data_IF_382494546994
#
_entry.id   IF_382494546994
#
_cell.length_a   1.000
_cell.length_b   1.000
_cell.length_c   1.000
_cell.angle_alpha   90.00
_cell.angle_beta   90.00
_cell.angle_gamma   90.00
#
_symmetry.space_group_name_H-M   'P 1'
#
loop_
_entity.id
_entity.type
_entity.pdbx_description
1 polymer ?
#
# COMPACT_ATOMS: atom_id res chain seq x y z
N UNK A 1 25.43 -83.94 1.71
CA UNK A 1 25.37 -83.28 3.39
C UNK A 1 26.59 -82.18 2.94
N UNK A 2 26.42 -80.92 3.35
CA UNK A 2 26.87 -79.81 3.87
C UNK A 2 25.74 -78.93 4.41
N UNK A 3 25.36 -79.01 5.86
CA UNK A 3 25.13 -77.63 6.11
C UNK A 3 25.56 -76.64 5.86
N UNK A 4 24.96 -75.51 5.21
CA UNK A 4 25.42 -74.04 5.19
C UNK A 4 24.36 -72.89 6.66
N UNK A 5 24.95 -73.08 7.28
CA UNK A 5 24.49 -72.21 8.59
C UNK A 5 23.94 -71.03 8.07
N UNK A 6 22.76 -70.98 8.56
CA UNK A 6 21.85 -69.52 8.33
C UNK A 6 22.22 -68.58 9.97
N UNK A 7 23.06 -67.38 9.07
CA UNK A 7 22.90 -66.31 10.14
C UNK A 7 21.79 -65.52 10.01
N UNK A 8 21.72 -64.99 11.43
CA UNK A 8 20.48 -64.12 11.83
C UNK A 8 20.89 -63.05 11.36
N UNK A 9 19.74 -62.38 10.58
CA UNK A 9 20.06 -60.90 10.30
C UNK A 9 19.90 -59.73 11.70
N UNK A 10 20.81 -59.64 12.13
CA UNK A 10 20.51 -58.94 12.87
C UNK A 10 20.23 -57.12 12.72
N UNK A 11 19.16 -57.48 13.68
CA UNK A 11 18.45 -55.86 13.15
C UNK A 11 19.27 -54.13 12.91
N UNK A 12 19.73 -53.55 11.91
CA UNK A 12 20.32 -52.50 11.33
C UNK A 12 19.70 -52.06 12.02
N UNK A 13 19.96 -51.23 13.16
CA UNK A 13 19.48 -49.62 13.53
C UNK A 13 19.84 -48.62 12.48
N UNK A 14 18.72 -48.11 12.18
CA UNK A 14 18.70 -47.26 11.34
C UNK A 14 19.43 -46.13 11.57
N UNK A 15 20.37 -45.95 10.60
CA UNK A 15 21.01 -44.11 10.86
C UNK A 15 20.33 -42.74 11.39
N UNK A 16 20.99 -42.69 12.57
CA UNK A 16 20.56 -41.72 12.84
C UNK A 16 20.56 -40.66 11.93
N UNK A 17 19.39 -39.67 11.47
CA UNK A 17 19.02 -38.96 10.46
C UNK A 17 18.78 -37.44 11.53
N UNK A 18 19.25 -36.94 11.27
CA UNK A 18 18.82 -35.00 11.97
C UNK A 18 17.59 -34.72 12.00
N UNK A 19 16.57 -35.40 11.48
CA UNK A 19 15.02 -34.62 11.61
C UNK A 19 14.30 -35.80 11.47
N UNK A 20 13.13 -35.70 11.85
CA UNK A 20 12.18 -36.72 12.30
C UNK A 20 11.58 -37.40 11.06
N UNK A 21 11.28 -38.72 11.46
CA UNK A 21 10.55 -39.65 10.29
C UNK A 21 9.13 -39.22 10.21
N UNK A 22 8.19 -38.51 9.50
CA UNK A 22 7.01 -38.20 9.64
C UNK A 22 5.99 -39.61 9.17
N UNK A 23 4.90 -39.43 9.81
CA UNK A 23 3.90 -40.09 9.03
C UNK A 23 3.18 -40.32 7.26
N UNK A 24 2.62 -41.10 7.07
CA UNK A 24 1.98 -40.87 5.49
C UNK A 24 1.15 -39.46 5.44
N UNK A 25 0.14 -39.92 6.91
CA UNK A 25 -0.67 -38.60 7.18
C UNK A 25 -0.54 -37.09 7.59
N UNK A 26 0.81 -37.32 7.70
CA UNK A 26 1.48 -35.98 8.36
C UNK A 26 1.54 -35.32 7.16
N UNK A 27 2.77 -36.04 6.34
CA UNK A 27 3.20 -35.62 4.83
C UNK A 27 2.21 -35.17 3.76
N UNK A 28 1.02 -36.18 3.61
CA UNK A 28 0.14 -35.24 2.86
C UNK A 28 -0.35 -34.28 3.10
N UNK A 29 -0.60 -34.13 4.89
CA UNK A 29 -0.97 -32.72 5.38
C UNK A 29 -0.16 -31.55 5.23
N UNK A 30 0.89 -32.00 5.34
CA UNK A 30 2.28 -30.75 4.81
C UNK A 30 2.22 -30.09 3.63
N UNK A 31 2.47 -31.63 2.56
CA UNK A 31 2.07 -31.25 1.47
C UNK A 31 0.70 -30.09 0.86
N UNK A 32 -0.32 -30.72 1.49
CA UNK A 32 -1.26 -30.11 0.96
C UNK A 32 -1.32 -28.79 1.80
N UNK A 33 -1.11 -28.02 2.82
CA UNK A 33 0.06 -26.74 3.44
C UNK A 33 1.01 -25.95 2.02
N UNK A 34 1.64 -26.78 1.55
CA UNK A 34 2.24 -26.33 0.27
C UNK A 34 1.60 -26.17 -0.84
N UNK A 35 0.04 -26.21 -0.78
CA UNK A 35 -0.68 -26.24 -1.88
C UNK A 35 -0.15 -27.56 -2.99
N UNK A 36 0.43 -28.14 -2.19
CA UNK A 36 0.36 -30.19 -3.35
C UNK A 36 -0.82 -30.43 -2.76
N UNK A 37 -1.46 -30.48 -3.93
CA UNK A 37 -2.66 -31.44 -3.96
C UNK A 37 -2.11 -33.46 -3.95
N UNK A 38 -1.86 -33.73 -2.94
CA UNK A 38 -1.46 -35.33 -3.19
C UNK A 38 -2.49 -36.29 -2.54
N UNK A 39 -2.90 -37.67 -3.36
CA UNK A 39 -3.39 -38.52 -2.90
C UNK A 39 -2.50 -39.22 -1.16
N UNK A 40 -3.38 -40.21 -0.54
CA UNK A 40 -2.35 -40.80 0.71
C UNK A 40 -2.05 -42.07 -0.29
N UNK A 41 -2.42 -42.44 -1.09
CA UNK A 41 -2.02 -43.54 -2.28
C UNK A 41 -0.15 -43.13 -2.89
N UNK A 42 -0.54 -42.10 -3.34
CA UNK A 42 0.89 -41.76 -3.66
C UNK A 42 1.76 -41.43 -2.83
N UNK A 43 2.02 -41.10 -1.91
CA UNK A 43 3.15 -41.40 -0.87
C UNK A 43 2.94 -42.68 -0.15
N UNK A 44 1.93 -43.30 -0.04
CA UNK A 44 2.02 -45.11 0.57
C UNK A 44 2.89 -45.75 -0.42
N UNK A 45 2.56 -46.06 -2.06
CA UNK A 45 2.43 -46.83 -2.74
C UNK A 45 2.86 -45.57 -3.93
N UNK A 46 4.33 -44.81 -4.12
CA UNK A 46 4.94 -44.21 -4.86
C UNK A 46 5.03 -44.74 -6.56
N UNK A 47 4.38 -43.92 -6.98
CA UNK A 47 4.97 -44.44 -8.68
C UNK A 47 5.64 -43.30 -9.11
N UNK A 48 6.67 -43.98 -10.36
CA UNK A 48 7.73 -42.68 -10.96
C UNK A 48 6.61 -41.55 -11.19
N UNK A 49 5.47 -41.59 -11.65
CA UNK A 49 4.79 -40.28 -12.02
C UNK A 49 4.64 -39.34 -10.60
N UNK A 50 4.29 -40.45 -9.53
CA UNK A 50 4.02 -39.58 -8.42
C UNK A 50 5.00 -38.67 -7.50
N UNK A 51 6.10 -39.50 -7.46
CA UNK A 51 7.61 -39.81 -7.08
C UNK A 51 8.11 -38.21 -8.08
N UNK A 52 8.21 -37.85 -9.38
CA UNK A 52 8.77 -37.34 -10.06
C UNK A 52 7.77 -36.10 -10.19
N UNK A 53 6.42 -36.04 -10.10
CA UNK A 53 5.22 -34.93 -9.50
C UNK A 53 6.11 -33.96 -7.95
N UNK A 54 5.80 -34.86 -7.25
CA UNK A 54 5.74 -34.11 -6.02
C UNK A 54 7.25 -33.30 -6.05
N UNK A 55 8.32 -34.30 -6.34
CA UNK A 55 9.92 -33.88 -5.99
C UNK A 55 9.60 -32.36 -7.19
N UNK A 56 9.28 -32.62 -8.49
CA UNK A 56 9.56 -31.13 -9.57
C UNK A 56 8.77 -29.83 -8.40
N UNK A 57 7.41 -30.41 -8.18
CA UNK A 57 6.41 -29.19 -6.95
C UNK A 57 7.47 -28.59 -6.13
N UNK A 58 8.17 -29.56 -4.91
CA UNK A 58 9.24 -29.56 -4.17
C UNK A 58 10.46 -28.59 -4.48
N UNK A 59 10.85 -28.89 -5.65
CA UNK A 59 11.93 -27.85 -6.57
C UNK A 59 11.66 -26.65 -6.80
N UNK A 60 10.40 -26.64 -7.16
CA UNK A 60 9.94 -25.27 -7.60
C UNK A 60 9.83 -24.38 -6.00
N UNK A 61 8.98 -24.80 -4.82
CA UNK A 61 8.09 -24.11 -3.97
C UNK A 61 9.68 -23.37 -3.07
N UNK A 62 10.74 -24.82 -3.14
CA UNK A 62 11.94 -24.40 -2.26
C UNK A 62 13.21 -24.01 -2.94
N UNK A 63 13.16 -24.17 -4.08
CA UNK A 63 14.59 -23.25 -4.65
C UNK A 63 14.21 -22.51 -6.14
N UNK A 64 12.54 -22.35 -6.08
CA UNK A 64 12.42 -21.42 -7.06
C UNK A 64 12.76 -21.97 -8.46
N UNK A 65 13.00 -23.20 -8.82
CA UNK A 65 13.43 -23.80 -9.73
C UNK A 65 12.41 -24.44 -10.68
N UNK A 66 12.12 -23.43 -11.48
CA UNK A 66 10.60 -23.90 -12.76
C UNK A 66 11.37 -24.52 -13.66
N UNK A 67 10.30 -25.66 -14.25
CA UNK A 67 10.52 -26.16 -15.19
C UNK A 67 11.44 -25.07 -16.46
N UNK A 68 10.96 -24.38 -16.46
CA UNK A 68 11.51 -23.11 -17.62
C UNK A 68 13.07 -22.30 -17.10
N UNK A 69 13.54 -22.58 -15.91
CA UNK A 69 14.81 -22.58 -15.54
C UNK A 69 15.63 -23.76 -16.50
N UNK A 70 15.70 -24.55 -16.36
CA UNK A 70 15.73 -26.32 -17.25
C UNK A 70 15.97 -26.04 -18.46
N UNK A 71 14.93 -25.24 -19.24
CA UNK A 71 14.49 -25.53 -20.38
C UNK A 71 15.83 -24.36 -20.92
N UNK A 72 16.21 -23.50 -20.48
CA UNK A 72 17.34 -22.35 -21.13
C UNK A 72 18.48 -22.97 -21.26
N UNK A 73 19.24 -23.29 -20.15
CA UNK A 73 20.53 -24.12 -20.12
C UNK A 73 20.16 -25.58 -21.05
N UNK A 74 19.25 -26.21 -20.91
CA UNK A 74 19.08 -27.78 -22.10
C UNK A 74 19.13 -26.72 -23.51
N UNK A 75 18.24 -26.24 -23.63
CA UNK A 75 18.42 -25.10 -25.51
C UNK A 75 20.21 -25.15 -25.64
N UNK A 76 20.64 -24.65 -24.49
CA UNK A 76 21.95 -24.12 -25.14
C UNK A 76 23.05 -25.44 -25.12
N UNK A 77 22.74 -26.58 -24.41
CA UNK A 77 23.57 -27.95 -24.32
C UNK A 77 22.95 -28.61 -25.94
N UNK A 78 21.80 -28.48 -25.59
CA UNK A 78 21.23 -28.84 -27.45
C UNK A 78 21.56 -28.49 -28.29
N UNK A 79 22.15 -27.07 -28.32
CA UNK A 79 22.65 -26.42 -29.61
C UNK A 79 24.18 -27.03 -30.00
N UNK A 80 24.60 -27.31 -29.23
CA UNK A 80 26.17 -28.02 -28.60
C UNK A 80 26.30 -29.69 -29.37
N UNK A 81 25.06 -30.45 -29.46
CA UNK A 81 25.11 -31.70 -29.68
C UNK A 81 24.67 -32.09 -31.06
N UNK A 82 25.22 -33.24 -31.87
CA UNK A 82 24.81 -33.59 -33.13
C UNK A 82 23.50 -34.65 -33.38
N UNK A 83 23.05 -34.84 -32.10
CA UNK A 83 21.88 -35.83 -32.34
C UNK A 83 21.18 -35.44 -31.33
N UNK A 84 20.28 -34.49 -31.90
CA UNK A 84 19.62 -33.60 -30.34
C UNK A 84 18.16 -34.50 -30.06
N UNK A 85 17.20 -34.94 -30.69
CA UNK A 85 16.10 -35.37 -30.45
C UNK A 85 16.74 -37.14 -29.70
N UNK A 86 17.83 -37.56 -30.07
CA UNK A 86 17.79 -38.61 -29.61
C UNK A 86 17.71 -38.56 -27.51
N UNK A 87 18.81 -37.38 -27.22
CA UNK A 87 19.79 -36.95 -25.73
C UNK A 87 18.32 -35.88 -25.35
N UNK A 88 17.40 -35.24 -25.98
CA UNK A 88 16.61 -34.41 -25.22
C UNK A 88 15.83 -34.95 -24.09
N UNK A 89 15.13 -35.75 -23.90
CA UNK A 89 14.41 -36.42 -22.68
C UNK A 89 15.58 -37.21 -21.45
N UNK A 90 16.30 -37.79 -22.38
CA UNK A 90 17.57 -38.02 -21.40
C UNK A 90 18.33 -36.90 -20.52
N UNK A 91 18.43 -36.04 -21.13
CA UNK A 91 18.92 -34.35 -20.37
C UNK A 91 18.01 -34.15 -19.94
N UNK A 92 16.80 -33.91 -20.13
CA UNK A 92 15.77 -33.05 -19.33
C UNK A 92 16.34 -33.97 -17.96
N UNK A 93 15.82 -34.99 -18.26
CA UNK A 93 15.70 -36.50 -16.99
C UNK A 93 17.41 -35.79 -15.97
N UNK A 94 18.22 -35.85 -16.32
CA UNK A 94 19.35 -35.89 -15.46
C UNK A 94 19.60 -34.70 -15.23
N UNK A 95 19.15 -33.33 -15.62
CA UNK A 95 19.16 -32.00 -14.60
C UNK A 95 18.19 -32.19 -14.05
N UNK A 96 17.10 -32.59 -14.14
CA UNK A 96 15.99 -32.62 -13.03
C UNK A 96 16.51 -33.45 -11.81
N UNK A 97 17.31 -34.48 -12.01
CA UNK A 97 18.10 -35.72 -11.34
C UNK A 97 18.91 -34.80 -10.66
N UNK A 98 19.55 -33.96 -11.07
CA UNK A 98 20.85 -33.07 -10.30
C UNK A 98 19.99 -32.23 -9.30
N UNK A 99 19.34 -31.39 -9.97
CA UNK A 99 18.47 -30.62 -8.83
C UNK A 99 17.47 -31.48 -7.55
N UNK A 100 17.35 -32.43 -7.80
CA UNK A 100 16.75 -33.26 -6.69
C UNK A 100 17.69 -33.32 -6.20
N UNK A 101 19.19 -34.06 -6.38
CA UNK A 101 20.27 -34.34 -5.63
C UNK A 101 20.57 -33.41 -4.74
N UNK A 102 20.57 -32.43 -5.63
CA UNK A 102 21.35 -30.84 -4.98
C UNK A 102 20.34 -30.32 -3.61
N UNK A 103 18.98 -30.39 -4.08
CA UNK A 103 18.29 -30.16 -2.91
C UNK A 103 18.16 -31.11 -1.58
N UNK A 104 18.26 -32.66 -2.06
CA UNK A 104 18.22 -33.77 -1.12
C UNK A 104 19.47 -33.35 -0.42
N UNK A 105 20.65 -32.89 -0.61
CA UNK A 105 21.87 -32.88 -0.08
C UNK A 105 21.44 -31.86 0.66
N UNK A 106 21.02 -30.28 0.06
CA UNK A 106 20.91 -29.53 1.38
C UNK A 106 20.00 -29.72 2.60
N UNK A 107 19.11 -30.68 2.28
CA UNK A 107 18.24 -31.32 3.11
C UNK A 107 18.96 -32.31 4.38
N UNK A 108 20.08 -32.80 4.02
CA UNK A 108 21.00 -34.00 4.73
C UNK A 108 20.71 -35.03 4.39
N UNK A 109 20.35 -35.52 3.93
CA UNK A 109 19.83 -36.76 2.45
C UNK A 109 20.97 -36.52 1.37
N UNK A 110 22.51 -37.82 1.93
CA UNK A 110 23.28 -37.56 0.84
C UNK A 110 23.21 -38.77 0.06
N UNK A 111 22.52 -40.04 -0.19
CA UNK A 111 22.10 -41.37 -0.44
C UNK A 111 20.72 -41.39 -1.39
N UNK A 112 20.55 -39.79 -1.84
CA UNK A 112 19.42 -39.60 -3.07
C UNK A 112 20.08 -40.09 -4.73
N UNK A 113 19.94 -41.25 -4.74
CA UNK A 113 19.79 -41.61 -6.48
C UNK A 113 18.67 -41.90 -7.13
N UNK A 114 18.92 -41.99 -8.57
CA UNK A 114 17.93 -42.34 -9.76
C UNK A 114 16.94 -42.96 -9.79
N UNK A 115 17.16 -43.84 -8.70
CA UNK A 115 16.21 -45.18 -8.45
C UNK A 115 14.89 -44.59 -7.46
N UNK A 116 15.26 -43.63 -6.86
CA UNK A 116 14.59 -43.07 -5.96
C UNK A 116 13.47 -42.03 -6.86
N UNK A 117 13.91 -42.02 -8.02
CA UNK A 117 12.94 -41.24 -8.94
C UNK A 117 12.30 -41.82 -9.91
N UNK A 118 12.67 -43.59 -10.04
CA UNK A 118 12.72 -43.83 -11.56
C UNK A 118 12.08 -45.18 -10.71
N UNK A 119 11.90 -45.40 -9.33
CA UNK A 119 11.32 -46.90 -9.28
C UNK A 119 11.50 -46.43 -7.31
N UNK A 120 10.62 -45.50 -6.90
CA UNK A 120 10.71 -45.44 -5.44
C UNK A 120 10.15 -46.30 -4.52
N UNK A 121 11.27 -46.77 -3.48
CA UNK A 121 10.84 -47.34 -2.74
C UNK A 121 10.12 -46.71 -1.48
N UNK A 122 8.70 -47.25 -0.60
CA UNK A 122 7.90 -46.68 0.26
C UNK A 122 8.83 -45.97 0.98
N UNK A 123 9.48 -46.77 1.76
CA UNK A 123 10.05 -46.68 2.89
C UNK A 123 11.20 -45.71 2.38
N UNK A 124 12.16 -45.64 1.45
CA UNK A 124 12.92 -44.54 1.21
C UNK A 124 12.33 -43.16 0.90
N UNK A 125 11.29 -43.05 -0.15
CA UNK A 125 10.50 -41.87 -0.45
C UNK A 125 9.69 -41.31 0.74
N UNK A 126 9.35 -42.06 1.81
CA UNK A 126 9.16 -41.46 3.00
C UNK A 126 9.88 -40.66 3.66
N UNK A 127 10.80 -41.70 3.73
CA UNK A 127 12.46 -40.67 4.62
C UNK A 127 12.73 -39.55 3.55
N UNK A 128 13.27 -39.85 2.72
CA UNK A 128 13.60 -38.42 1.84
C UNK A 128 12.17 -37.23 2.16
N UNK A 129 11.27 -37.37 1.76
CA UNK A 129 10.45 -36.43 2.02
C UNK A 129 10.22 -35.89 3.32
N UNK A 130 10.29 -36.61 4.05
CA UNK A 130 10.42 -36.14 5.36
C UNK A 130 11.67 -35.36 6.05
N UNK A 131 12.89 -35.57 5.32
CA UNK A 131 14.18 -34.27 5.16
C UNK A 131 13.95 -33.51 4.78
N UNK A 132 13.18 -33.56 3.28
CA UNK A 132 12.78 -32.44 2.60
C UNK A 132 11.02 -31.45 3.22
N UNK A 133 10.74 -31.98 3.81
CA UNK A 133 9.54 -31.31 4.18
C UNK A 133 10.00 -30.35 5.95
N UNK A 134 11.18 -31.23 6.72
CA UNK A 134 11.34 -30.88 7.51
C UNK A 134 12.07 -29.50 7.14
N UNK A 135 13.11 -29.73 6.17
CA UNK A 135 13.94 -28.13 5.39
C UNK A 135 12.80 -27.13 5.34
N UNK A 136 11.60 -27.46 4.49
CA UNK A 136 10.73 -26.89 3.80
C UNK A 136 9.73 -25.75 5.29
N UNK A 137 9.48 -26.35 6.48
CA UNK A 137 9.19 -26.42 7.68
C UNK A 137 9.93 -24.92 8.12
N UNK A 138 11.47 -25.31 8.09
CA UNK A 138 12.46 -24.67 8.84
C UNK A 138 12.67 -23.37 7.93
N UNK A 139 12.52 -23.44 6.30
CA UNK A 139 12.40 -22.50 6.00
C UNK A 139 11.08 -21.47 5.90
N UNK A 140 10.24 -21.93 6.64
CA UNK A 140 8.95 -21.12 6.27
C UNK A 140 9.12 -20.45 8.23
N UNK A 141 10.04 -20.99 9.35
CA UNK A 141 9.98 -20.17 10.39
C UNK A 141 10.73 -19.19 10.45
N UNK A 142 11.91 -19.12 9.65
CA UNK A 142 12.85 -18.29 8.99
C UNK A 142 12.76 -17.31 7.80
N UNK A 143 11.44 -17.26 7.01
CA UNK A 143 10.91 -16.50 6.24
C UNK A 143 10.41 -15.25 6.91
N UNK A 144 9.46 -15.49 8.16
CA UNK A 144 9.54 -14.24 9.17
C UNK A 144 10.60 -13.49 9.79
N UNK A 145 11.85 -13.75 9.68
CA UNK A 145 12.95 -13.05 9.60
C UNK A 145 13.56 -12.28 8.72
N UNK A 146 13.26 -12.68 7.64
CA UNK A 146 13.75 -12.47 6.22
C UNK A 146 12.58 -11.74 5.52
N UNK A 147 11.30 -11.29 6.04
CA UNK A 147 10.37 -10.42 5.10
C UNK A 147 10.66 -8.95 5.26
N UNK A 148 11.10 -9.22 6.61
CA UNK A 148 11.39 -7.47 6.92
C UNK A 148 12.93 -6.68 5.76
N UNK A 149 13.81 -7.46 5.67
CA UNK A 149 14.97 -7.53 4.78
C UNK A 149 14.47 -7.33 3.67
N UNK A 150 13.58 -8.23 3.05
CA UNK A 150 12.99 -8.35 1.65
C UNK A 150 12.42 -7.46 1.06
N UNK A 151 11.05 -6.76 2.44
CA UNK A 151 10.44 -5.86 1.86
C UNK A 151 11.27 -4.63 1.63
N UNK A 152 12.46 -4.33 2.96
CA UNK A 152 13.65 -2.60 2.51
C UNK A 152 14.27 -3.35 1.19
N UNK A 153 14.48 -4.25 0.99
CA UNK A 153 14.92 -4.38 -0.77
C UNK A 153 14.23 -4.13 -2.10
N UNK A 154 12.80 -4.51 -1.63
CA UNK A 154 11.75 -3.94 -2.23
C UNK A 154 11.58 -3.04 -2.55
N UNK A 155 11.36 -1.94 -1.39
CA UNK A 155 11.50 -0.73 -1.00
C UNK A 155 12.76 0.29 -1.67
N UNK A 156 13.98 -0.04 -1.45
CA UNK A 156 14.93 0.22 -1.96
C UNK A 156 15.06 0.01 -3.44
N UNK A 157 14.70 -0.66 -4.31
CA UNK A 157 14.24 -1.05 -5.27
C UNK A 157 13.55 0.10 -6.10
N UNK A 158 12.00 0.04 -5.29
CA UNK A 158 11.41 1.06 -5.54
C UNK A 158 11.91 2.40 -5.83
N UNK A 159 12.89 3.05 -5.21
CA UNK A 159 13.29 4.53 -4.54
C UNK A 159 14.29 4.33 -5.62
N UNK A 160 15.02 3.33 -6.06
CA UNK A 160 15.63 3.33 -7.11
C UNK A 160 15.36 3.88 -8.33
N UNK A 161 14.47 3.00 -8.79
CA UNK A 161 13.70 3.06 -10.27
C UNK A 161 13.43 4.73 -9.90
N UNK A 162 12.53 5.38 -8.87
CA UNK A 162 12.05 6.05 -9.29
C UNK A 162 12.67 7.35 -9.33
N UNK A 163 14.00 7.11 -8.62
CA UNK A 163 15.46 8.45 -8.85
C UNK A 163 15.73 8.07 -10.40
N UNK A 164 15.81 6.93 -11.14
CA UNK A 164 16.16 6.96 -11.61
C UNK A 164 15.46 7.71 -13.03
N UNK A 165 13.64 7.37 -12.93
CA UNK A 165 12.81 8.13 -13.52
C UNK A 165 13.17 9.92 -13.57
N UNK A 166 12.91 10.40 -12.74
CA UNK A 166 13.33 11.40 -12.11
C UNK A 166 15.08 12.38 -12.97
N UNK A 167 15.75 11.39 -12.79
CA UNK A 167 17.40 11.31 -13.22
C UNK A 167 17.05 11.65 -14.97
N UNK A 168 16.52 10.88 -15.50
CA UNK A 168 16.01 10.87 -17.17
C UNK A 168 15.10 12.31 -17.10
N UNK A 169 14.12 12.52 -16.51
CA UNK A 169 13.29 13.85 -16.49
C UNK A 169 13.77 15.24 -16.06
N UNK A 170 14.88 14.96 -15.63
CA UNK A 170 15.47 16.25 -15.17
C UNK A 170 16.46 16.35 -16.62
N UNK A 171 17.23 15.41 -17.01
CA UNK A 171 18.14 15.32 -18.03
C UNK A 171 17.85 15.96 -19.38
N UNK A 172 16.32 15.27 -19.62
CA UNK A 172 15.56 16.00 -20.31
C UNK A 172 15.39 17.52 -20.61
N UNK A 173 14.88 17.56 -19.44
CA UNK A 173 14.33 19.65 -19.51
C UNK A 173 15.65 20.04 -19.34
N UNK A 174 16.43 19.66 -19.02
CA UNK A 174 17.97 20.24 -18.85
C UNK A 174 18.07 20.60 -20.54
N UNK A 175 18.76 19.36 -21.46
CA UNK A 175 18.40 19.21 -22.70
C UNK A 175 17.38 20.59 -23.44
N UNK A 176 15.98 20.04 -23.28
CA UNK A 176 15.43 21.16 -24.05
C UNK A 176 15.99 22.59 -23.62
N UNK A 177 15.99 23.20 -22.18
CA UNK A 177 16.70 24.32 -21.88
C UNK A 177 18.01 24.66 -22.56
N UNK A 178 18.71 23.85 -22.96
CA UNK A 178 20.14 23.79 -23.51
C UNK A 178 19.67 24.11 -25.20
N UNK A 179 18.31 23.88 -25.58
CA UNK A 179 18.09 23.50 -26.97
C UNK A 179 17.70 24.97 -27.18
N UNK A 180 17.12 25.41 -26.38
CA UNK A 180 15.87 26.69 -25.97
C UNK A 180 17.07 27.57 -26.02
N UNK A 181 17.73 27.98 -24.94
CA UNK A 181 19.11 28.71 -24.78
C UNK A 181 20.09 28.79 -25.86
N UNK A 182 20.53 27.70 -26.94
CA UNK A 182 20.94 27.81 -27.80
C UNK A 182 20.46 28.67 -29.65
N UNK A 183 19.18 28.42 -29.53
CA UNK A 183 17.45 29.12 -30.13
C UNK A 183 17.80 30.70 -29.84
N UNK A 184 17.70 31.18 -28.59
CA UNK A 184 17.48 32.21 -27.80
C UNK A 184 18.77 33.39 -28.17
N UNK A 185 20.15 32.80 -27.70
CA UNK A 185 21.01 33.67 -28.22
C UNK A 185 21.17 34.37 -28.83
N UNK A 186 21.26 34.17 -30.34
CA UNK A 186 21.16 35.48 -31.50
C UNK A 186 20.31 36.33 -31.26
N UNK A 187 19.20 35.76 -31.19
CA UNK A 187 18.50 36.79 -31.09
C UNK A 187 18.39 37.89 -29.68
N UNK A 188 18.68 37.33 -28.61
CA UNK A 188 19.21 37.88 -27.25
C UNK A 188 20.73 38.83 -27.52
N UNK A 189 21.58 38.42 -28.65
CA UNK A 189 22.89 39.34 -29.23
C UNK A 189 21.78 40.31 -30.33
N UNK A 190 21.53 40.34 -31.03
CA UNK A 190 20.73 40.98 -31.44
C UNK A 190 20.20 42.22 -31.08
N UNK A 191 19.27 41.99 -29.94
CA UNK A 191 18.48 42.63 -29.50
C UNK A 191 19.48 43.91 -28.32
N UNK A 192 20.54 43.12 -27.63
CA UNK A 192 21.53 43.81 -27.48
C UNK A 192 22.05 44.57 -28.32
N UNK A 193 22.70 44.39 -29.20
CA UNK A 193 23.24 45.43 -30.40
C UNK A 193 22.41 46.46 -31.36
N UNK A 194 21.41 46.05 -30.98
CA UNK A 194 20.43 46.83 -31.09
C UNK A 194 20.12 47.94 -29.93
N UNK A 195 19.92 47.73 -28.82
CA UNK A 195 20.15 48.41 -27.72
C UNK A 195 21.53 49.31 -27.40
N UNK A 196 22.33 48.63 -27.53
CA UNK A 196 23.76 49.48 -27.57
C UNK A 196 23.37 50.59 -28.74
N UNK A 197 23.02 50.24 -30.03
CA UNK A 197 23.03 51.45 -31.08
C UNK A 197 22.00 52.31 -30.98
N UNK A 198 20.78 52.19 -30.08
CA UNK A 198 19.99 53.16 -29.55
C UNK A 198 20.59 54.01 -28.49
N UNK A 199 21.15 53.21 -27.95
CA UNK A 199 21.61 54.23 -26.80
C UNK A 199 22.79 55.12 -27.11
N UNK A 200 23.63 54.84 -28.56
CA UNK A 200 24.40 55.87 -28.74
C UNK A 200 23.93 56.76 -29.73
N UNK A 201 23.02 56.48 -30.26
CA UNK A 201 22.13 57.47 -30.89
C UNK A 201 21.56 58.35 -29.70
N UNK A 202 20.96 58.13 -28.73
CA UNK A 202 20.27 58.84 -27.82
C UNK A 202 21.48 60.10 -27.06
N UNK A 203 22.60 59.45 -27.27
CA UNK A 203 23.72 59.70 -25.92
C UNK A 203 23.81 60.64 -26.91
N UNK A 204 24.23 60.69 -28.52
CA UNK A 204 24.56 61.85 -29.66
C UNK A 204 23.61 62.54 -29.69
N UNK A 205 21.93 62.50 -29.79
CA UNK A 205 21.11 63.25 -29.87
C UNK A 205 21.01 64.15 -28.71
N UNK A 206 21.52 63.86 -27.48
CA UNK A 206 21.45 64.53 -26.27
C UNK A 206 22.60 65.91 -26.12
N UNK A 207 23.76 64.97 -26.68
CA UNK A 207 25.10 66.32 -26.98
C UNK A 207 24.58 67.02 -28.02
N UNK A 208 24.14 66.45 -29.54
CA UNK A 208 23.10 67.60 -30.15
C UNK A 208 22.35 68.60 -29.54
N UNK A 209 21.40 67.87 -28.61
CA UNK A 209 20.58 69.29 -27.97
C UNK A 209 21.21 70.02 -27.02
N UNK A 210 22.01 69.63 -26.14
CA UNK A 210 22.84 70.22 -25.32
C UNK A 210 23.51 71.71 -26.42
N UNK A 211 24.57 71.32 -27.41
CA UNK A 211 24.70 72.14 -28.28
C UNK A 211 24.22 73.14 -28.83
N UNK A 212 22.62 72.58 -29.12
CA UNK A 212 22.08 73.50 -29.66
C UNK A 212 21.12 74.23 -28.51
N UNK A 213 20.80 73.89 -27.67
CA UNK A 213 20.61 74.81 -26.40
C UNK A 213 22.03 76.22 -26.38
N UNK A 214 22.95 75.66 -26.44
CA UNK A 214 23.76 76.73 -26.04
C UNK A 214 23.93 77.79 -27.05
N UNK A 215 23.44 77.65 -28.32
CA UNK A 215 23.46 77.97 -29.43
C UNK A 215 22.60 79.04 -28.84
N UNK A 216 20.90 78.13 -28.58
CA UNK A 216 20.00 79.11 -28.82
C UNK A 216 20.49 80.40 -27.69
N UNK A 217 21.52 80.13 -26.52
CA UNK A 217 21.30 80.93 -24.89
C UNK A 217 22.24 81.91 -25.92
N UNK A 218 23.25 81.75 -26.51
CA UNK A 218 23.89 82.62 -27.14
C UNK A 218 23.12 83.72 -28.07
N UNK A 219 22.31 83.40 -28.98
CA UNK A 219 21.53 83.80 -30.09
C UNK A 219 20.28 84.74 -29.00
N UNK A 220 19.87 84.24 -28.25
CA UNK A 220 19.33 85.28 -27.07
C UNK A 220 20.04 86.17 -26.25
N UNK A 221 21.38 86.26 -26.10
CA UNK A 221 22.05 87.25 -25.38
C UNK A 221 22.40 88.19 -26.37
N UNK A 222 22.70 87.64 -27.67
CA UNK A 222 23.16 88.54 -28.82
C UNK A 222 21.67 89.38 -29.12
N UNK A 223 20.71 88.56 -28.96
CA UNK A 223 19.52 89.31 -29.16
C UNK A 223 18.93 90.27 -28.73
N UNK A 224 19.60 90.09 -27.18
CA UNK A 224 18.99 90.61 -25.87
C UNK A 224 20.01 92.36 -25.98
N UNK A 225 21.64 91.93 -26.37
CA UNK A 225 22.32 93.12 -26.87
C UNK A 225 21.57 93.93 -28.30
N UNK A 226 21.58 93.21 -29.40
CA UNK A 226 21.26 94.38 -30.08
C UNK A 226 19.25 94.90 -30.01
N UNK A 227 18.48 94.59 -28.90
CA UNK A 227 17.53 95.14 -28.42
C UNK A 227 17.95 96.75 -27.83
N UNK A 228 18.78 96.53 -26.72
CA UNK A 228 19.57 97.04 -25.87
C UNK A 228 20.17 98.20 -26.76
N UNK A 229 21.05 98.05 -27.94
CA UNK A 229 21.79 98.91 -28.73
C UNK A 229 20.24 99.35 -29.29
N UNK A 230 19.53 98.82 -30.09
CA UNK A 230 18.54 99.43 -30.65
C UNK A 230 17.62 100.43 -30.15
N UNK A 231 17.45 100.33 -28.60
CA UNK A 231 16.52 100.90 -27.85
C UNK A 231 17.38 102.42 -27.07
N UNK A 232 18.61 102.37 -27.17
CA UNK A 232 19.83 103.18 -27.06
C UNK A 232 19.65 104.21 -28.01
N UNK A 233 19.82 103.66 -29.31
CA UNK A 233 19.72 104.38 -30.58
C UNK A 233 18.58 105.27 -30.55
N UNK A 234 17.64 104.34 -30.19
CA UNK A 234 15.87 104.83 -30.81
C UNK A 234 15.83 105.99 -29.22
N UNK A 235 16.75 105.75 -28.24
CA UNK A 235 16.83 106.74 -26.78
C UNK A 235 17.75 108.15 -27.25
N UNK A 236 18.91 107.93 -28.15
CA UNK A 236 19.59 109.09 -28.88
C UNK A 236 19.12 109.34 -30.03
N UNK A 237 18.20 108.94 -30.46
CA UNK A 237 17.31 109.87 -31.73
C UNK A 237 15.98 110.04 -31.23
N UNK A 238 15.50 109.84 -30.03
CA UNK A 238 14.34 110.42 -29.46
C UNK A 238 14.80 112.00 -28.74
N UNK A 239 16.34 111.77 -28.30
CA UNK A 239 16.89 113.18 -27.68
C UNK A 239 17.53 113.93 -28.97
N UNK A 240 17.99 113.45 -30.16
CA UNK A 240 18.15 114.59 -31.16
C UNK A 240 16.51 114.53 -31.85
N UNK A 241 15.24 113.97 -32.22
CA UNK A 241 14.20 114.25 -33.06
C UNK A 241 13.63 115.79 -31.64
N UNK A 242 14.27 115.45 -30.34
CA UNK A 242 13.52 116.76 -29.59
C UNK A 242 14.26 118.08 -29.52
N UNK A 243 15.78 117.83 -29.62
CA UNK A 243 17.00 118.71 -30.06
C UNK A 243 16.34 119.13 -31.42
N UNK A 244 15.88 118.65 -32.58
CA UNK A 244 15.78 118.92 -33.96
C UNK A 244 14.62 119.78 -34.05
N UNK A 245 13.53 119.29 -32.70
CA UNK A 245 11.99 119.77 -32.74
C UNK A 245 12.18 121.25 -32.20
N UNK A 246 13.14 121.49 -31.14
CA UNK A 246 13.28 122.65 -29.67
C UNK A 246 14.10 123.95 -31.31
N UNK A 247 14.73 122.92 -32.51
CA UNK A 247 16.04 123.55 -33.64
C UNK A 247 14.64 124.15 -34.37
N UNK A 248 13.59 123.07 -35.09
CA UNK A 248 12.74 123.44 -36.21
C UNK A 248 11.11 124.47 -34.82
N UNK A 249 11.31 124.38 -34.00
CA UNK A 249 10.67 125.60 -33.41
C UNK A 249 11.20 126.86 -33.44
N UNK A 250 12.75 126.97 -33.70
CA UNK A 250 12.91 128.68 -34.22
C UNK A 250 13.10 128.42 -35.98
N UNK A 251 12.46 127.41 -36.43
CA UNK A 251 12.57 127.70 -37.94
C UNK A 251 10.73 127.92 -38.34
N UNK A 252 9.72 128.81 -38.12
CA UNK A 252 8.97 128.97 -38.86
C UNK A 252 8.97 128.92 -40.32
N UNK A 253 8.30 128.38 -40.93
CA UNK A 253 7.41 128.51 -42.25
C UNK A 253 6.27 127.70 -42.27
N UNK A 254 5.54 128.31 -42.94
CA UNK A 254 4.15 127.90 -43.65
C UNK A 254 3.22 126.60 -42.44
N UNK A 255 2.19 127.89 -42.01
CA UNK A 255 1.37 127.23 -41.48
C UNK A 255 -0.07 126.70 -42.32
N UNK A 256 -0.38 126.37 -43.27
CA UNK A 256 -1.34 126.62 -44.66
C UNK A 256 -1.19 124.70 -45.10
N UNK A 257 -0.18 124.43 -45.20
CA UNK A 257 0.54 123.11 -45.45
C UNK A 257 -0.09 122.17 -44.46
N UNK A 258 0.57 122.53 -43.21
CA UNK A 258 0.34 121.56 -41.91
C UNK A 258 -1.01 121.33 -41.41
N UNK A 259 -1.69 122.37 -42.33
CA UNK A 259 -3.86 122.15 -41.73
C UNK A 259 -3.99 121.27 -42.27
N UNK A 260 -3.40 120.68 -43.89
CA UNK A 260 -4.20 120.06 -44.55
C UNK A 260 -3.95 118.61 -44.44
N UNK A 261 -2.38 118.69 -43.89
CA UNK A 261 -1.72 117.47 -43.28
C UNK A 261 -2.69 116.99 -42.27
N UNK A 262 -2.77 117.81 -41.08
CA UNK A 262 -2.93 117.62 -40.15
C UNK A 262 -4.75 117.11 -39.95
N UNK A 263 -5.30 117.91 -41.17
CA UNK A 263 -6.42 117.20 -41.38
C UNK A 263 -6.63 115.65 -41.79
N UNK A 264 -5.69 115.17 -42.96
CA UNK A 264 -5.91 114.06 -43.34
C UNK A 264 -4.94 113.16 -42.25
N UNK A 265 -4.17 113.89 -41.14
CA UNK A 265 -3.34 112.60 -40.82
C UNK A 265 -4.75 112.60 -39.29
N UNK A 266 -5.53 113.48 -39.04
CA UNK A 266 -6.77 113.54 -38.01
C UNK A 266 -7.41 112.23 -38.91
N UNK A 267 -7.57 112.10 -39.96
CA UNK A 267 -8.67 110.80 -40.62
C UNK A 267 -8.02 109.58 -40.83
N UNK A 268 -6.94 109.48 -40.84
CA UNK A 268 -6.23 108.44 -41.11
C UNK A 268 -5.81 108.23 -39.72
N UNK A 269 -5.36 108.62 -38.55
CA UNK A 269 -5.51 107.97 -37.18
C UNK A 269 -6.81 107.97 -36.60
N UNK A 270 -7.86 108.45 -37.11
CA UNK A 270 -9.21 107.93 -37.12
C UNK A 270 -9.74 106.84 -37.33
N UNK A 271 -9.31 106.56 -38.59
CA UNK A 271 -9.29 104.88 -39.11
C UNK A 271 -8.83 103.96 -38.71
N UNK A 272 -7.26 104.41 -37.54
CA UNK A 272 -6.48 103.73 -37.69
C UNK A 272 -6.73 103.21 -36.41
N UNK A 273 -7.43 104.39 -35.48
CA UNK A 273 -8.34 104.00 -34.33
C UNK A 273 -9.47 103.26 -34.03
N UNK A 274 -10.21 103.09 -35.32
CA UNK A 274 -11.04 102.26 -35.75
C UNK A 274 -10.84 100.78 -35.91
N UNK A 275 -9.72 101.14 -37.00
CA UNK A 275 -9.22 99.84 -37.33
C UNK A 275 -8.29 99.05 -35.38
N UNK A 276 -7.51 99.69 -34.80
CA UNK A 276 -7.28 99.07 -33.64
C UNK A 276 -8.32 98.78 -32.22
N UNK A 277 -9.16 99.36 -32.39
CA UNK A 277 -10.47 99.25 -31.68
C UNK A 277 -11.25 97.61 -32.24
N UNK A 278 -11.27 97.62 -33.45
CA UNK A 278 -11.77 96.18 -33.85
C UNK A 278 -10.70 95.59 -33.98
N UNK A 279 -9.51 95.02 -34.08
CA UNK A 279 -8.63 94.09 -33.59
C UNK A 279 -8.32 94.12 -32.21
N UNK A 280 -8.39 95.25 -31.03
CA UNK A 280 -8.57 94.82 -29.89
C UNK A 280 -9.60 94.27 -29.67
N UNK A 281 -10.95 94.35 -30.34
CA UNK A 281 -12.25 93.17 -30.14
C UNK A 281 -11.87 91.91 -30.04
N UNK A 282 -11.25 91.72 -31.80
CA UNK A 282 -10.89 90.77 -32.13
C UNK A 282 -10.24 89.83 -31.31
N UNK A 283 -8.84 90.14 -30.87
CA UNK A 283 -8.25 89.56 -29.81
C UNK A 283 -8.77 89.54 -28.21
N UNK A 284 -9.49 90.17 -27.69
CA UNK A 284 -9.96 89.71 -26.70
C UNK A 284 -11.26 89.08 -26.72
N UNK A 285 -11.95 88.52 -27.58
CA UNK A 285 -12.56 87.50 -28.29
C UNK A 285 -12.01 86.16 -28.59
N UNK A 286 -10.68 86.17 -29.20
CA UNK A 286 -9.36 85.28 -29.37
C UNK A 286 -9.14 84.53 -28.21
N UNK A 287 -9.15 85.53 -27.24
CA UNK A 287 -8.39 85.62 -25.50
C UNK A 287 -9.37 84.97 -25.16
N UNK A 288 -10.54 85.66 -24.92
CA UNK A 288 -11.67 84.27 -23.79
C UNK A 288 -11.93 83.50 -24.36
N UNK A 289 -11.96 82.83 -26.15
CA UNK A 289 -12.13 81.40 -26.77
C UNK A 289 -10.83 81.04 -26.35
N UNK A 290 -9.30 80.96 -25.93
CA UNK A 290 -8.57 80.42 -25.83
C UNK A 290 -8.65 79.99 -24.22
N UNK A 291 -9.33 80.73 -23.67
CA UNK A 291 -9.57 80.15 -21.85
C UNK A 291 -10.59 79.40 -21.63
N UNK A 292 -11.27 79.45 -22.85
CA UNK A 292 -12.27 78.33 -23.01
C UNK A 292 -11.77 77.07 -23.41
N UNK A 293 -11.15 77.34 -24.04
CA UNK A 293 -10.17 75.72 -24.70
C UNK A 293 -9.07 75.82 -23.94
N UNK A 294 -8.37 76.41 -23.13
CA UNK A 294 -7.47 76.10 -22.24
C UNK A 294 -8.61 75.35 -20.76
N UNK A 295 -9.93 75.43 -20.36
CA UNK A 295 -10.40 74.93 -19.21
C UNK A 295 -11.49 73.67 -20.44
N UNK A 296 -11.51 73.27 -21.17
CA UNK A 296 -11.80 71.81 -21.58
C UNK A 296 -10.34 71.32 -22.05
N UNK A 297 -9.38 71.71 -22.21
CA UNK A 297 -7.69 70.84 -21.99
C UNK A 297 -7.86 70.38 -20.94
N UNK A 298 -7.75 70.86 -19.90
CA UNK A 298 -8.19 70.54 -18.57
C UNK A 298 -8.82 69.62 -18.40
N UNK A 299 -10.27 69.78 -18.38
CA UNK A 299 -11.46 68.61 -18.29
C UNK A 299 -11.45 67.68 -19.04
N UNK A 300 -10.83 67.59 -19.81
CA UNK A 300 -10.13 66.42 -20.46
C UNK A 300 -9.28 65.71 -20.59
N UNK A 301 -8.07 66.25 -19.85
CA UNK A 301 -7.15 66.02 -18.90
C UNK A 301 -7.61 65.32 -17.69
N UNK A 302 -9.11 65.64 -17.16
CA UNK A 302 -9.65 65.23 -16.26
C UNK A 302 -10.03 63.48 -16.52
N UNK A 303 -11.04 64.24 -17.53
CA UNK A 303 -11.71 62.60 -18.09
C UNK A 303 -10.79 61.32 -18.40
N UNK A 304 -9.63 62.00 -18.63
CA UNK A 304 -8.46 61.04 -19.17
C UNK A 304 -7.79 59.96 -17.88
N UNK A 305 -7.57 60.98 -17.16
CA UNK A 305 -7.34 60.32 -15.66
C UNK A 305 -8.42 59.20 -14.77
N UNK A 306 -9.67 60.05 -14.98
CA UNK A 306 -10.80 59.25 -14.38
C UNK A 306 -11.09 57.82 -15.33
N UNK A 307 -10.65 57.82 -16.90
CA UNK A 307 -11.19 56.59 -17.46
C UNK A 307 -9.76 55.76 -17.40
N UNK A 308 -9.18 56.26 -16.66
CA UNK A 308 -7.53 55.47 -16.54
C UNK A 308 -7.95 54.69 -14.91
N UNK A 309 -8.33 55.46 -14.36
CA UNK A 309 -9.08 54.93 -13.04
C UNK A 309 -9.64 53.70 -13.13
N UNK A 310 -11.21 54.21 -13.94
CA UNK A 310 -11.95 53.02 -13.49
C UNK A 310 -11.14 51.84 -14.72
N UNK A 311 -10.22 51.90 -15.45
CA UNK A 311 -10.00 50.41 -16.47
C UNK A 311 -8.92 49.82 -15.09
N UNK A 312 -8.35 50.58 -14.16
CA UNK A 312 -7.64 49.85 -13.01
C UNK A 312 -8.38 49.09 -11.99
N UNK A 313 -9.35 49.81 -11.85
CA UNK A 313 -10.83 49.16 -11.35
C UNK A 313 -11.20 48.00 -11.61
N UNK A 314 -11.50 48.41 -13.21
CA UNK A 314 -12.27 46.98 -13.79
C UNK A 314 -11.18 46.31 -14.01
N UNK A 315 -9.65 46.00 -13.85
CA UNK A 315 -8.59 44.75 -14.03
C UNK A 315 -8.54 44.24 -12.67
N UNK A 316 -8.75 45.02 -11.48
CA UNK A 316 -9.16 44.57 -10.32
C UNK A 316 -10.06 43.51 -9.95
N UNK A 317 -11.28 44.08 -10.22
CA UNK A 317 -12.37 43.11 -10.35
C UNK A 317 -12.65 41.97 -11.20
N UNK A 318 -11.91 42.20 -12.64
CA UNK A 318 -11.56 40.51 -12.58
C UNK A 318 -10.63 39.94 -12.52
N UNK A 319 -9.74 40.23 -11.81
CA UNK A 319 -8.49 39.42 -10.78
C UNK A 319 -9.50 38.62 -9.87
N UNK A 320 -10.33 39.85 -8.94
CA UNK A 320 -11.14 39.22 -7.79
C UNK A 320 -11.87 38.19 -8.41
N UNK A 321 -12.95 38.34 -9.38
CA UNK A 321 -13.82 37.49 -9.83
C UNK A 321 -13.17 36.31 -10.46
N UNK A 322 -11.43 36.04 -10.89
CA UNK A 322 -11.40 34.68 -10.95
C UNK A 322 -10.89 34.13 -10.09
N UNK A 323 -10.19 34.77 -8.75
CA UNK A 323 -10.00 34.28 -7.40
C UNK A 323 -11.47 34.02 -6.57
N UNK A 324 -12.64 34.53 -6.81
CA UNK A 324 -13.95 33.78 -6.49
C UNK A 324 -13.68 32.36 -7.02
N UNK A 325 -13.69 32.27 -8.45
CA UNK A 325 -13.78 31.74 -9.02
C UNK A 325 -13.13 30.23 -8.52
N UNK A 326 -11.62 30.53 -8.24
CA UNK A 326 -10.92 29.60 -7.75
C UNK A 326 -11.26 29.11 -6.36
N UNK A 327 -11.41 29.82 -5.71
CA UNK A 327 -11.87 29.86 -4.06
C UNK A 327 -13.29 28.86 -4.34
N UNK A 328 -14.15 29.34 -5.09
CA UNK A 328 -15.53 28.58 -4.81
C UNK A 328 -15.39 26.96 -5.64
N UNK A 329 -14.47 26.79 -6.85
CA UNK A 329 -13.73 25.72 -7.35
C UNK A 329 -13.17 24.66 -6.44
N UNK A 330 -12.42 25.31 -5.38
CA UNK A 330 -11.85 25.14 -3.90
C UNK A 330 -12.82 24.20 -2.98
N UNK A 331 -14.08 24.83 -2.57
CA UNK A 331 -14.56 24.73 -2.16
C UNK A 331 -15.67 23.71 -1.80
N UNK A 332 -15.73 23.89 -3.55
CA UNK A 332 -16.69 22.35 -4.08
C UNK A 332 -15.98 21.34 -3.87
N UNK A 333 -14.83 21.55 -4.60
CA UNK A 333 -14.08 20.30 -3.99
C UNK A 333 -13.87 19.93 -2.79
N UNK A 334 -13.64 20.34 -1.55
CA UNK A 334 -14.07 20.14 -0.49
C UNK A 334 -14.78 19.20 0.00
N UNK A 335 -16.48 19.84 -0.37
CA UNK A 335 -17.28 19.96 -0.09
C UNK A 335 -17.56 18.09 -0.89
N UNK A 336 -17.33 18.03 -2.03
CA UNK A 336 -17.35 16.36 -2.19
C UNK A 336 -16.36 15.65 -1.56
N UNK A 337 -15.14 16.04 -0.66
CA UNK A 337 -14.72 14.97 -0.48
C UNK A 337 -15.00 14.95 0.81
N UNK A 338 -15.87 15.87 1.90
CA UNK A 338 -16.29 15.53 2.85
C UNK A 338 -17.46 15.00 2.63
N UNK A 339 -18.31 14.67 1.28
CA UNK A 339 -19.32 14.49 1.76
C UNK A 339 -19.15 12.56 1.41
N UNK A 340 -18.03 12.39 0.65
CA UNK A 340 -17.34 11.29 0.31
C UNK A 340 -16.90 10.64 1.80
N UNK A 341 -16.25 11.32 2.57
CA UNK A 341 -15.63 10.74 3.95
C UNK A 341 -17.26 10.85 4.97
N UNK A 342 -18.47 11.01 4.77
CA UNK A 342 -19.00 11.01 5.54
C UNK A 342 -19.93 9.47 4.84
N UNK A 343 -20.12 9.83 3.46
CA UNK A 343 -20.44 7.85 2.94
C UNK A 343 -19.56 7.35 3.80
N UNK A 344 -18.47 7.24 3.96
CA UNK A 344 -17.52 5.87 3.88
C UNK A 344 -17.71 6.00 6.15
N UNK A 345 -17.70 7.21 6.61
CA UNK A 345 -17.88 7.39 7.57
C UNK A 345 -19.68 6.29 8.31
N UNK A 346 -20.84 6.26 7.39
CA UNK A 346 -21.60 5.78 7.52
C UNK A 346 -22.02 4.14 7.16
N UNK A 347 -20.82 3.93 6.01
CA UNK A 347 -20.63 2.22 5.75
C UNK A 347 -19.50 1.90 6.91
N UNK A 348 -18.60 2.52 7.58
CA UNK A 348 -17.76 1.73 8.87
C UNK A 348 -19.20 1.88 10.07
N UNK A 349 -19.49 2.78 10.24
CA UNK A 349 -20.75 2.65 11.22
C UNK A 349 -21.85 1.59 11.45
N UNK A 350 -22.32 1.30 9.89
CA UNK A 350 -23.17 0.14 9.64
C UNK A 350 -22.18 -1.39 9.92
N UNK A 351 -21.11 -1.16 9.55
CA UNK A 351 -19.84 -2.59 9.46
C UNK A 351 -19.77 -2.67 11.03
N UNK A 352 -19.48 -1.80 11.83
CA UNK A 352 -18.99 -1.44 13.37
C UNK A 352 -20.80 -1.62 14.13
N UNK A 353 -21.83 -1.86 13.49
CA UNK A 353 -23.41 -2.43 14.37
C UNK A 353 -23.38 -3.51 13.89
N UNK A 354 -23.18 -3.97 12.91
CA UNK A 354 -23.59 -5.21 12.14
C UNK A 354 -22.18 -6.05 12.97
N UNK A 355 -21.26 -5.90 12.95
CA UNK A 355 -19.96 -6.57 14.09
C UNK A 355 -20.61 -6.74 15.37
N UNK A 356 -21.46 -5.58 16.05
CA UNK A 356 -21.17 -5.38 17.53
C UNK A 356 -22.62 -6.40 17.51
N UNK A 357 -23.52 -6.49 17.00
CA UNK A 357 -24.95 -7.48 16.81
C UNK A 357 -24.57 -8.71 16.34
N UNK A 358 -23.44 -9.28 15.88
CA UNK A 358 -22.90 -10.58 15.72
C UNK A 358 -22.26 -10.69 16.73
N UNK A 359 -21.42 -10.15 17.67
CA UNK A 359 -20.70 -10.43 18.45
C UNK A 359 -21.42 -10.71 19.63
N UNK A 360 -22.88 -9.58 20.00
CA UNK A 360 -24.23 -10.21 21.26
C UNK A 360 -24.52 -10.81 20.74
N UNK A 361 -24.60 -11.68 19.29
CA UNK A 361 -25.46 -12.54 19.49
C UNK A 361 -24.42 -14.25 19.46
N UNK A 362 -23.17 -13.99 19.19
CA UNK A 362 -22.08 -14.85 19.93
C UNK A 362 -22.03 -15.01 21.34
N UNK A 363 -22.46 -13.90 21.75
CA UNK A 363 -21.80 -13.70 23.49
C UNK A 363 -23.59 -14.65 23.96
N UNK A 364 -24.28 -14.30 23.56
CA UNK A 364 -25.57 -14.66 24.08
C UNK A 364 -25.56 -16.24 23.79
N UNK A 365 -25.02 -16.88 22.60
CA UNK A 365 -25.12 -18.19 22.41
C UNK A 365 -24.68 -18.98 23.41
N UNK A 366 -23.28 -18.40 23.35
CA UNK A 366 -22.12 -18.56 24.56
C UNK A 366 -22.46 -18.89 25.87
N UNK A 367 -23.00 -18.42 26.10
CA UNK A 367 -24.14 -18.03 27.73
C UNK A 367 -25.03 -19.40 27.59
N UNK A 368 -26.35 -19.43 26.58
CA UNK A 368 -27.04 -20.26 26.52
C UNK A 368 -26.49 -21.59 26.80
N UNK A 369 -24.94 -21.98 25.66
CA UNK A 369 -24.95 -22.86 26.17
C UNK A 369 -24.33 -23.89 27.14
N UNK A 370 -23.28 -22.61 27.51
CA UNK A 370 -22.79 -22.88 28.70
C UNK A 370 -24.24 -23.44 29.98
N UNK A 371 -25.47 -22.00 30.13
CA UNK A 371 -26.41 -23.06 30.88
C UNK A 371 -26.98 -24.26 30.73
N UNK A 372 -27.03 -24.41 29.17
CA UNK A 372 -27.20 -26.04 28.82
C UNK A 372 -26.40 -26.99 29.33
N UNK A 373 -25.09 -26.88 29.12
CA UNK A 373 -23.88 -27.47 29.84
C UNK A 373 -24.27 -27.89 31.07
N UNK A 374 -24.30 -27.17 31.63
CA UNK A 374 -24.26 -27.03 33.36
C UNK A 374 -25.32 -27.97 34.34
N UNK A 375 -26.98 -27.53 33.48
CA UNK A 375 -27.81 -27.97 33.55
C UNK A 375 -27.90 -29.55 33.25
N UNK A 376 -27.05 -29.62 32.21
CA UNK A 376 -26.96 -31.34 31.63
C UNK A 376 -26.02 -31.89 32.79
N UNK A 377 -25.01 -31.45 32.96
CA UNK A 377 -24.15 -31.40 34.07
C UNK A 377 -24.97 -31.84 35.82
N UNK A 378 -25.86 -31.04 36.12
CA UNK A 378 -26.48 -31.02 37.35
C UNK A 378 -27.68 -32.66 36.85
N UNK A 379 -28.15 -32.50 35.87
CA UNK A 379 -28.93 -33.82 35.66
C UNK A 379 -28.03 -34.69 35.33
N UNK A 380 -27.17 -34.73 35.30
CA UNK A 380 -26.04 -36.15 35.38
C UNK A 380 -25.59 -36.85 36.42
N UNK A 381 -25.44 -35.84 37.31
CA UNK A 381 -24.93 -36.08 38.69
C UNK A 381 -26.15 -36.46 39.17
N UNK A 382 -27.63 -36.26 39.18
CA UNK A 382 -28.46 -36.15 40.13
C UNK A 382 -28.55 -37.94 39.62
N UNK A 383 -28.66 -38.15 37.95
CA UNK A 383 -29.16 -39.25 37.75
C UNK A 383 -27.95 -40.51 38.27
N UNK A 384 -26.65 -39.88 38.56
CA UNK A 384 -25.52 -40.89 38.86
C UNK A 384 -25.23 -41.25 40.27
N UNK A 385 -26.25 -40.24 41.30
CA UNK A 385 -26.03 -39.87 42.75
C UNK A 385 -27.54 -40.94 43.38
N UNK A 386 -28.35 -40.92 42.43
CA UNK A 386 -29.39 -42.07 41.99
C UNK A 386 -29.23 -43.47 41.89
N UNK A 387 -28.57 -43.37 40.96
CA UNK A 387 -28.06 -45.02 40.29
C UNK A 387 -26.64 -45.88 41.37
N UNK A 388 -26.12 -44.70 42.29
CA UNK A 388 -25.36 -44.97 43.32
C UNK A 388 -26.21 -45.34 44.54
N UNK A 389 -27.31 -44.73 45.04
CA UNK A 389 -28.07 -45.61 45.65
C UNK A 389 -28.56 -46.41 45.70
N UNK A 390 -29.04 -46.66 44.53
CA UNK A 390 -29.63 -47.93 43.47
C UNK A 390 -28.02 -48.80 43.91
N UNK A 391 -27.63 -49.06 43.65
CA UNK A 391 -26.35 -49.90 43.39
C UNK A 391 -25.99 -50.27 44.84
N UNK A 392 -25.64 -48.80 45.65
CA UNK A 392 -25.47 -49.33 47.13
C UNK A 392 -26.81 -50.49 48.02
N UNK A 393 -28.28 -50.43 47.20
CA UNK A 393 -29.11 -50.84 47.70
C UNK A 393 -29.25 -52.58 47.28
N UNK A 394 -28.80 -52.70 46.10
CA UNK A 394 -28.41 -53.59 45.39
C UNK A 394 -27.37 -54.64 46.25
N UNK A 395 -26.41 -53.79 46.31
CA UNK A 395 -25.14 -54.25 47.61
C UNK A 395 -25.66 -54.97 48.65
N UNK A 396 -26.61 -54.49 49.12
CA UNK A 396 -27.20 -54.64 50.55
C UNK A 396 -28.13 -55.66 50.49
N UNK A 397 -28.74 -56.15 49.42
CA UNK A 397 -29.48 -57.15 48.93
C UNK A 397 -28.70 -58.43 48.86
N UNK A 398 -27.52 -57.97 47.61
CA UNK A 398 -26.72 -59.31 47.15
C UNK A 398 -25.93 -59.77 48.60
N UNK A 399 -25.58 -58.85 49.31
CA UNK A 399 -25.04 -59.04 50.68
C UNK A 399 -26.09 -60.33 51.98
N UNK A 400 -27.06 -59.90 52.04
CA UNK A 400 -28.26 -60.54 52.62
C UNK A 400 -28.92 -62.01 51.69
N UNK A 401 -28.61 -61.97 50.70
CA UNK A 401 -29.22 -63.26 49.95
C UNK A 401 -27.87 -64.10 49.87
N UNK A 402 -26.35 -63.64 50.01
CA UNK A 402 -25.31 -64.40 50.11
C UNK A 402 -25.75 -64.94 51.97
N UNK A 403 -25.97 -64.70 52.59
CA UNK A 403 -25.92 -64.46 53.57
C UNK A 403 -26.85 -65.79 54.07
N UNK A 404 -28.37 -65.31 52.92
CA UNK A 404 -29.29 -66.38 53.50
C UNK A 404 -28.77 -67.39 52.97
N UNK A 405 -28.32 -67.47 51.89
CA UNK A 405 -27.47 -68.58 50.86
C UNK A 405 -27.05 -69.23 51.84
N UNK A 406 -25.88 -69.19 52.45
CA UNK A 406 -24.81 -69.38 53.89
C UNK A 406 -25.74 -69.74 54.60
N UNK A 407 -26.65 -69.72 55.20
CA UNK A 407 -27.44 -70.21 56.37
C UNK A 407 -28.25 -71.45 55.97
N UNK A 408 -28.89 -71.58 54.55
CA UNK A 408 -29.16 -72.54 53.80
C UNK A 408 -28.63 -73.68 53.59
N UNK A 409 -27.32 -73.12 53.44
CA UNK A 409 -26.46 -74.27 53.06
C UNK A 409 -25.92 -75.51 54.37
N UNK A 410 -25.85 -74.19 55.44
CA UNK A 410 -25.60 -74.57 56.44
C UNK A 410 -26.81 -75.79 56.99
N UNK A 411 -27.84 -75.20 57.05
CA UNK A 411 -29.26 -75.48 57.92
C UNK A 411 -29.12 -77.57 56.75
N UNK A 412 -28.52 -77.15 55.35
CA UNK A 412 -28.74 -78.16 54.70
C UNK A 412 -27.92 -79.16 55.19
N UNK A 413 -26.48 -78.79 55.49
CA UNK A 413 -25.25 -79.91 55.91
C UNK A 413 -25.71 -79.85 57.13
N UNK A 414 -26.20 -79.54 57.78
CA UNK A 414 -26.86 -79.86 59.42
C UNK A 414 -27.99 -81.68 59.27
N UNK A 415 -28.86 -81.14 58.26
CA UNK A 415 -30.14 -81.99 57.66
C UNK A 415 -29.64 -83.15 57.08
N UNK A 416 -28.16 -83.26 56.17
CA UNK A 416 -27.39 -84.44 56.00
C UNK A 416 -27.10 -85.09 56.44
N UNK A 417 -26.33 -84.42 57.91
CA UNK A 417 -25.56 -85.02 58.65
C UNK A 417 -26.37 -85.77 59.92
N UNK A 418 -27.38 -84.91 60.26
CA UNK A 418 -28.76 -85.71 61.35
C UNK A 418 -29.18 -87.17 60.33
N UNK A 419 -29.24 -86.79 58.76
CA UNK A 419 -29.90 -87.85 58.35
C UNK A 419 -28.83 -89.13 58.05
N UNK A 420 -27.70 -89.01 57.80
CA UNK A 420 -26.42 -89.98 58.12
C UNK A 420 -26.56 -90.29 58.94
N UNK A 421 -26.36 -89.62 60.26
CA UNK A 421 -26.65 -90.56 62.13
C UNK A 421 -27.52 -91.24 62.09
N UNK A 422 -28.46 -90.79 61.44
CA UNK A 422 -29.64 -91.65 61.83
C UNK A 422 -29.88 -93.24 60.62
N UNK A 423 -29.56 -92.78 59.80
CA UNK A 423 -29.28 -94.15 58.58
C UNK A 423 -27.96 -95.11 59.46
N UNK A 424 -26.72 -94.25 59.88
CA UNK A 424 -25.46 -95.08 60.36
C UNK A 424 -26.54 -96.03 61.91
N UNK A 425 -27.02 -95.14 62.59
CA UNK A 425 -27.82 -95.62 63.51
C UNK A 425 -29.06 -97.52 63.11
N UNK A 426 -29.39 -96.77 62.39
CA UNK A 426 -31.06 -97.54 62.04
C UNK A 426 -29.91 -98.90 61.12
N UNK A 427 -28.71 -98.61 60.65
CA UNK A 427 -27.30 -99.40 60.07
C UNK A 427 -27.31 -100.39 61.51
N UNK A 428 -26.95 -99.43 62.25
CA UNK A 428 -26.22 -100.43 63.66
C UNK A 428 -27.57 -101.22 64.18
N UNK A 429 -28.46 -100.84 64.74
CA UNK A 429 -30.02 -101.53 64.49
C UNK A 429 -30.13 -102.64 63.83
N UNK A 430 -30.00 -102.47 62.70
CA UNK A 430 -29.99 -103.36 61.69
C UNK A 430 -28.77 -104.60 61.88
N UNK A 431 -27.16 -104.24 61.84
CA UNK A 431 -26.16 -105.13 62.12
C UNK A 431 -26.09 -105.99 63.25
N UNK A 432 -27.04 -104.94 64.75
CA UNK A 432 -27.28 -105.80 66.14
C UNK A 432 -28.00 -106.19 65.79
N UNK A 433 -29.41 -106.69 65.52
CA UNK A 433 -30.76 -107.34 65.11
C UNK A 433 -30.17 -109.03 63.80
N UNK A 434 -29.20 -108.33 62.80
CA UNK A 434 -28.27 -109.84 62.26
C UNK A 434 -27.73 -110.55 63.04
N UNK A 435 -26.59 -109.90 64.05
CA UNK A 435 -26.07 -110.39 64.98
C UNK A 435 -26.32 -111.08 65.91
N UNK A 436 -28.03 -110.54 66.53
CA UNK A 436 -28.76 -111.50 67.43
C UNK A 436 -29.40 -112.64 66.43
N UNK A 437 -29.92 -112.39 65.31
CA UNK A 437 -30.61 -113.67 64.43
C UNK A 437 -29.02 -114.52 64.02
N UNK A 438 -27.94 -114.31 63.55
CA UNK A 438 -26.98 -115.21 63.53
C UNK A 438 -26.64 -115.85 65.05
N UNK A 439 -26.49 -115.35 65.88
CA UNK A 439 -26.10 -115.96 67.61
C UNK A 439 -27.28 -117.14 68.12
N UNK A 440 -28.75 -116.25 67.51
CA UNK A 440 -29.51 -117.20 67.68
C UNK A 440 -29.44 -118.48 66.73
N UNK A 441 -29.28 -118.49 65.18
CA UNK A 441 -28.55 -119.25 65.06
C UNK A 441 -27.78 -120.09 65.09
N UNK A 442 -26.44 -119.86 65.62
CA UNK A 442 -25.55 -120.54 66.34
C UNK A 442 -25.82 -121.55 67.49
N UNK A 443 -27.07 -120.72 68.61
CA UNK A 443 -27.23 -121.26 69.29
C UNK A 443 -28.16 -122.74 69.12
N UNK A 444 -29.00 -122.36 68.19
CA UNK A 444 -29.99 -122.88 67.39
C UNK A 444 -29.26 -124.16 66.63
N UNK A 445 -28.08 -124.21 66.22
CA UNK A 445 -27.06 -125.26 65.89
C UNK A 445 -26.32 -126.13 66.70
N UNK A 446 -25.89 -125.09 67.97
CA UNK A 446 -25.03 -125.99 68.66
C UNK A 446 -25.71 -126.78 69.55
N UNK A 447 -27.52 -126.67 69.47
CA UNK A 447 -27.90 -127.84 70.24
C UNK A 447 -28.81 -128.95 69.21
N UNK A 448 -28.57 -128.78 67.86
CA UNK A 448 -29.48 -129.64 66.98
C UNK A 448 -28.06 -129.92 65.77
N UNK A 449 -27.58 -131.21 66.18
CA UNK A 449 -27.03 -131.51 64.49
C UNK A 449 -27.50 -132.02 63.59
N UNK A 450 -27.05 -130.78 62.41
CA UNK A 450 -27.67 -130.72 61.31
C UNK A 450 -26.04 -130.12 60.63
N UNK A 451 -25.57 -131.40 59.87
CA UNK A 451 -25.05 -130.98 58.36
C UNK A 451 -25.38 -130.56 57.53
N UNK A 452 -25.50 -129.23 57.08
CA UNK A 452 -25.76 -129.60 55.45
C UNK A 452 -24.71 -128.26 55.09
N UNK A 453 -23.99 -128.21 53.96
CA UNK A 453 -22.97 -127.11 53.54
C UNK A 453 -23.82 -126.03 52.44
N UNK A 454 -23.31 -125.41 52.62
CA UNK A 454 -22.52 -124.50 51.55
C UNK A 454 -23.95 -123.39 50.62
N UNK A 455 -23.31 -122.07 51.02
CA UNK A 455 -24.46 -121.03 49.97
C UNK A 455 -22.25 -120.81 49.30
#
# INVERSE_FOLDING_TARGET
MMNSVRRPITTTKTPQTGFPVLTNVEIVNILAALDLHVQMDDVAKPTTQSAQMIFTALLDQLMGANVDMIEGPKGTLMSMMEYKELYSEALQFTMFYRHCREMATVCGIHNFGISDLTRPDPMRFRHHLSGVLNFAKYMEDKEQKFAEPAQRLRDQFEQTERMKDQLIRVENTIEEISIRNVQDRPLTEEAKKRNEAVRAELLNLRSEQVQLSHTVESLKSERQQVMELAASKNNEQTVLSQNTALARSRLVQSPDRIKRHISEMSSTVSAEKASLASIQRKTHDLSSRLEIIGTLESDLKGLIEMERKVEQQKSKVEEMKRNLMKLRGGCEGKQIEADGLKARLDQLDRQWTNAKDKFSRQQVALSEMRERSKTRMEGLGTTYEQQKKERAVWEKTIQRLKADQKALDLEMQAFTQTHETEINDLLAHYWEMRRQAEAYMKTVNGNLNLEVAGL
#
